data_IF_043211416053
#
_entry.id   IF_043211416053
#
_cell.length_a   1.000
_cell.length_b   1.000
_cell.length_c   1.000
_cell.angle_alpha   90.00
_cell.angle_beta   90.00
_cell.angle_gamma   90.00
#
_symmetry.space_group_name_H-M   'P 1'
#
loop_
_entity.id
_entity.type
_entity.pdbx_description
1 polymer ?
#
# COMPACT_ATOMS: atom_id res chain seq x y z
N UNK A 1 6.47 20.47 55.01
CA UNK A 1 5.46 20.28 53.43
C UNK A 1 5.93 19.66 53.05
N UNK A 2 6.57 18.59 52.87
CA UNK A 2 7.48 17.51 51.75
C UNK A 2 7.34 16.35 51.73
N UNK A 3 6.91 15.54 52.22
CA UNK A 3 6.83 14.25 51.83
C UNK A 3 5.77 13.67 51.16
N UNK A 4 4.36 14.42 51.55
CA UNK A 4 3.24 14.10 50.46
C UNK A 4 3.45 14.62 48.94
N UNK A 5 4.57 15.50 48.66
CA UNK A 5 4.71 16.08 47.20
C UNK A 5 5.72 14.87 46.85
N UNK A 6 6.84 14.37 47.32
CA UNK A 6 7.49 13.95 46.68
C UNK A 6 6.81 12.24 46.33
N UNK A 7 5.85 12.13 47.45
CA UNK A 7 5.19 10.94 47.00
C UNK A 7 4.46 10.95 45.57
N UNK A 8 3.59 11.80 45.51
CA UNK A 8 2.69 12.30 44.00
C UNK A 8 3.69 12.25 43.18
N UNK A 9 5.27 12.87 42.99
CA UNK A 9 6.10 12.73 42.16
C UNK A 9 6.68 11.61 41.29
N UNK A 10 6.81 10.49 42.46
CA UNK A 10 7.23 9.57 42.28
C UNK A 10 6.35 8.05 41.84
N UNK A 11 4.61 8.35 41.79
CA UNK A 11 3.62 7.99 40.89
C UNK A 11 3.41 8.60 39.92
N UNK A 12 3.74 9.79 39.83
CA UNK A 12 3.99 10.62 38.14
C UNK A 12 4.98 9.81 37.52
N UNK A 13 5.85 10.24 38.25
CA UNK A 13 7.46 9.20 37.09
C UNK A 13 6.90 7.83 36.81
N UNK A 14 6.00 6.64 37.87
CA UNK A 14 5.78 5.98 37.14
C UNK A 14 4.79 5.24 36.56
N UNK A 15 3.97 6.03 36.55
CA UNK A 15 2.61 6.56 35.19
C UNK A 15 2.97 6.64 33.91
N UNK A 16 4.09 7.94 33.87
CA UNK A 16 4.86 8.23 32.46
C UNK A 16 5.88 6.64 31.86
N UNK A 17 6.75 6.23 32.77
CA UNK A 17 6.89 5.05 32.73
C UNK A 17 6.12 3.85 31.80
N UNK A 18 5.23 3.76 32.73
CA UNK A 18 3.96 2.90 32.47
C UNK A 18 3.62 3.05 30.93
N UNK A 19 2.78 4.46 30.99
CA UNK A 19 2.63 4.55 29.51
C UNK A 19 3.13 4.69 28.53
N UNK A 20 4.76 5.15 28.66
CA UNK A 20 5.60 4.73 27.73
C UNK A 20 6.14 3.73 27.12
N UNK A 21 6.12 2.48 28.27
CA UNK A 21 6.53 1.41 27.60
C UNK A 21 5.38 0.19 26.72
N UNK A 22 4.06 0.60 27.49
CA UNK A 22 2.63 0.16 26.73
C UNK A 22 2.95 0.94 25.44
N UNK A 23 3.03 1.73 24.87
CA UNK A 23 3.01 2.34 23.67
C UNK A 23 4.59 1.70 22.74
N UNK A 24 5.79 1.47 23.21
CA UNK A 24 6.57 1.29 22.76
C UNK A 24 6.19 -0.33 22.37
N UNK A 25 5.98 -1.19 23.22
CA UNK A 25 5.31 -2.34 22.74
C UNK A 25 4.49 -2.24 21.84
N UNK A 26 3.59 -1.61 22.08
CA UNK A 26 2.60 -1.61 20.46
C UNK A 26 3.06 -1.10 19.31
N UNK A 27 4.05 -0.40 19.38
CA UNK A 27 4.83 -0.28 18.16
C UNK A 27 5.80 -0.76 17.14
N UNK A 28 6.18 -1.95 18.42
CA UNK A 28 7.45 -3.06 17.94
C UNK A 28 6.56 -3.85 17.83
N UNK A 29 4.98 -4.37 17.81
CA UNK A 29 4.26 -5.29 16.84
C UNK A 29 4.66 -5.50 15.58
N UNK A 30 5.47 -6.91 15.34
CA UNK A 30 5.25 -7.41 14.18
C UNK A 30 4.54 -6.86 13.39
N UNK A 31 4.45 -7.09 11.78
CA UNK A 31 3.50 -6.69 11.27
C UNK A 31 2.80 -8.07 10.78
N UNK A 32 1.68 -8.17 10.76
CA UNK A 32 1.64 -9.84 10.19
C UNK A 32 1.71 -9.81 8.47
N UNK A 33 1.62 -11.53 8.47
CA UNK A 33 1.99 -11.74 6.76
C UNK A 33 0.67 -10.62 6.15
N UNK A 34 -0.63 -10.78 6.50
CA UNK A 34 -1.82 -10.57 6.01
C UNK A 34 -1.71 -8.71 5.81
N UNK A 35 -0.81 -8.28 6.62
CA UNK A 35 -1.08 -6.42 6.50
C UNK A 35 0.58 -6.36 5.47
N UNK A 36 1.40 -7.17 5.54
CA UNK A 36 2.40 -7.16 4.40
C UNK A 36 1.82 -7.42 3.48
N UNK A 37 1.10 -8.28 2.98
CA UNK A 37 0.58 -8.62 1.77
C UNK A 37 -0.53 -7.30 1.23
N UNK A 38 -1.60 -6.84 2.15
CA UNK A 38 -2.64 -6.11 1.44
C UNK A 38 -1.89 -4.59 1.15
N UNK A 39 -0.90 -4.03 1.94
CA UNK A 39 0.22 -3.06 1.69
C UNK A 39 1.22 -3.33 0.29
N UNK A 40 1.44 -4.47 -0.05
CA UNK A 40 1.76 -4.65 -1.20
C UNK A 40 0.67 -4.53 -2.30
N UNK A 41 -0.07 -5.30 -1.93
CA UNK A 41 -1.55 -4.96 -3.18
C UNK A 41 -1.67 -3.29 -3.50
N UNK A 42 -1.70 -2.74 -2.30
CA UNK A 42 -2.25 -0.97 -2.33
C UNK A 42 -0.78 -0.32 -3.21
N UNK A 43 0.16 -0.81 -2.58
CA UNK A 43 0.98 -0.40 -3.63
C UNK A 43 0.95 -0.61 -5.32
N UNK A 44 1.00 -1.25 -5.76
CA UNK A 44 0.77 -1.69 -6.84
C UNK A 44 -0.58 -1.11 -7.06
N UNK A 45 -1.68 -1.66 -6.81
CA UNK A 45 -2.82 -0.34 -6.70
C UNK A 45 -2.48 0.52 -7.09
N UNK A 46 -2.32 1.70 -6.14
CA UNK A 46 -1.51 2.89 -6.29
C UNK A 46 -0.90 3.56 -7.61
N UNK A 47 0.06 2.57 -7.72
CA UNK A 47 1.00 2.62 -9.19
C UNK A 47 -0.29 2.33 -10.47
N UNK A 48 -0.63 1.87 -10.49
CA UNK A 48 -1.67 1.49 -11.74
C UNK A 48 -2.84 2.34 -11.61
N UNK A 49 -3.07 2.64 -10.49
CA UNK A 49 -4.40 3.83 -10.53
C UNK A 49 -4.10 5.18 -10.75
N UNK A 50 -2.38 5.85 -10.55
CA UNK A 50 -2.46 6.95 -11.52
C UNK A 50 -2.41 7.12 -12.51
N UNK A 51 -3.03 8.51 -12.82
CA UNK A 51 -4.08 8.84 -14.06
C UNK A 51 -3.55 8.42 -15.15
N UNK A 52 -2.67 8.28 -16.01
CA UNK A 52 -1.70 7.82 -16.87
C UNK A 52 -1.97 6.40 -17.48
N UNK A 53 -1.71 4.91 -16.08
CA UNK A 53 -1.65 3.81 -16.09
C UNK A 53 -3.01 3.49 -16.42
N UNK A 54 -3.74 3.98 -15.63
CA UNK A 54 -5.51 3.77 -15.65
C UNK A 54 -5.96 4.33 -17.20
N UNK A 55 -5.80 5.39 -17.92
CA UNK A 55 -6.48 5.53 -18.95
C UNK A 55 -5.82 4.85 -19.85
N UNK A 56 -4.53 4.35 -20.28
CA UNK A 56 -4.04 3.54 -20.96
C UNK A 56 -3.96 2.18 -20.76
N UNK A 57 -4.28 1.82 -19.76
CA UNK A 57 -4.83 -0.06 -19.29
C UNK A 57 -6.37 0.19 -20.10
N UNK A 58 -7.02 1.36 -19.45
CA UNK A 58 -8.98 1.10 -20.02
C UNK A 58 -8.77 1.42 -21.60
N UNK A 59 -7.98 1.90 -22.17
CA UNK A 59 -8.33 2.44 -23.68
C UNK A 59 -7.45 0.63 -24.30
N UNK A 60 -6.51 0.44 -23.70
CA UNK A 60 -6.10 -1.08 -24.31
C UNK A 60 -6.80 -2.41 -24.10
N UNK A 61 -7.02 -1.98 -22.56
CA UNK A 61 -8.35 -3.12 -22.64
C UNK A 61 -9.27 -3.36 -23.87
N UNK A 62 -10.10 -1.85 -23.94
CA UNK A 62 -10.87 -2.24 -24.95
C UNK A 62 -10.32 -2.28 -26.19
N UNK A 63 -8.94 -1.74 -26.60
CA UNK A 63 -8.64 -2.33 -27.74
C UNK A 63 -8.20 -4.04 -27.96
N UNK A 64 -8.04 -4.19 -26.79
CA UNK A 64 -7.69 -6.40 -26.64
C UNK A 64 -8.94 -6.43 -27.09
N UNK A 65 -10.10 -6.28 -26.41
CA UNK A 65 -11.32 -6.85 -25.92
C UNK A 65 -12.15 -6.68 -27.75
N UNK A 66 -11.70 -5.53 -28.58
CA UNK A 66 -12.24 -5.70 -29.88
C UNK A 66 -11.46 -6.50 -31.12
N UNK A 67 -10.47 -7.03 -30.50
CA UNK A 67 -9.76 -7.75 -31.53
C UNK A 67 -9.29 -9.47 -30.97
N UNK A 68 -9.98 -9.42 -30.29
CA UNK A 68 -10.24 -11.07 -29.25
C UNK A 68 -10.69 -12.36 -30.60
N UNK A 69 -10.27 -13.24 -31.03
CA UNK A 69 -10.44 -13.85 -31.92
C UNK A 69 -9.84 -13.62 -33.18
N UNK A 70 -9.13 -12.49 -33.26
CA UNK A 70 -8.82 -12.33 -34.42
C UNK A 70 -7.07 -12.98 -34.41
N UNK A 71 -6.56 -12.79 -35.53
CA UNK A 71 -5.08 -13.95 -36.01
C UNK A 71 -4.38 -13.05 -34.87
N UNK A 72 -4.17 -11.76 -34.59
CA UNK A 72 -3.32 -10.43 -34.29
C UNK A 72 -3.48 -10.14 -33.02
N UNK A 73 -4.54 -10.85 -32.03
CA UNK A 73 -4.89 -10.93 -30.73
C UNK A 73 -3.23 -10.92 -29.82
N UNK A 74 -2.56 -11.47 -30.50
CA UNK A 74 -0.87 -11.04 -29.53
C UNK A 74 -0.65 -9.83 -29.45
N UNK A 75 -0.55 -8.91 -30.30
CA UNK A 75 -0.02 -7.89 -30.57
C UNK A 75 -0.94 -6.90 -29.71
N UNK A 76 -2.06 -6.90 -29.36
CA UNK A 76 -2.73 -6.24 -28.39
C UNK A 76 -2.41 -5.15 -27.15
N UNK A 77 -1.38 -6.04 -27.10
CA UNK A 77 -0.36 -5.61 -25.80
C UNK A 77 0.43 -4.28 -26.11
N UNK A 78 0.78 -4.31 -27.50
CA UNK A 78 1.83 -2.96 -27.97
C UNK A 78 1.26 -1.66 -27.80
N UNK A 79 -0.14 -1.45 -27.71
CA UNK A 79 -1.12 -0.20 -26.81
C UNK A 79 -0.19 0.35 -26.03
N UNK A 80 0.14 -1.14 -24.83
CA UNK A 80 0.80 -0.18 -23.42
C UNK A 80 2.27 -0.04 -23.41
N UNK A 81 2.67 -0.75 -24.74
CA UNK A 81 4.55 -0.77 -25.41
C UNK A 81 4.93 0.69 -25.87
N UNK A 82 3.80 1.72 -26.60
CA UNK A 82 4.48 3.11 -26.64
C UNK A 82 4.12 4.19 -25.81
N UNK A 83 3.22 3.78 -24.37
CA UNK A 83 3.01 4.55 -23.66
C UNK A 83 2.94 3.80 -22.26
N UNK A 84 3.51 2.66 -21.84
CA UNK A 84 2.79 2.38 -20.73
C UNK A 84 3.78 0.88 -20.49
N UNK A 85 5.02 0.82 -20.53
CA UNK A 85 5.71 0.10 -20.36
C UNK A 85 6.23 -0.30 -18.85
N UNK A 86 5.81 0.31 -17.66
CA UNK A 86 5.54 0.78 -16.21
C UNK A 86 4.17 0.15 -16.24
N UNK A 87 3.19 0.42 -17.10
CA UNK A 87 1.68 0.02 -16.47
C UNK A 87 1.40 -1.65 -16.93
N UNK A 88 2.54 -2.35 -17.24
CA UNK A 88 2.20 -3.89 -18.00
C UNK A 88 1.58 -4.63 -17.07
N UNK A 89 1.99 -4.47 -15.60
CA UNK A 89 1.94 -5.29 -14.01
C UNK A 89 0.28 -4.49 -14.31
N UNK A 90 -0.31 -3.62 -14.10
CA UNK A 90 -1.49 -2.95 -13.99
C UNK A 90 -2.60 -3.90 -15.33
N UNK A 91 -2.36 -4.08 -16.36
CA UNK A 91 -3.09 -4.65 -17.03
C UNK A 91 -4.11 -6.58 -16.97
N UNK A 92 -3.40 -7.04 -16.26
CA UNK A 92 -3.36 -8.15 -15.69
C UNK A 92 -4.84 -8.50 -13.93
N UNK A 93 -4.27 -6.74 -13.91
CA UNK A 93 -4.82 -6.80 -12.10
C UNK A 93 -6.69 -6.16 -12.48
#
# INVERSE_FOLDING_TARGET
MNFNYLFFILIFILNLFYIIGYTFISYHKPLNKEQQESERIQSIVSKCYQNSCRQWVLECHWFCDAIRGLKDYERCLDCLRTQGMGCYECFDL
#
